data_IF_224038093892
#
_entry.id   IF_224038093892
#
_cell.length_a   1.000
_cell.length_b   1.000
_cell.length_c   1.000
_cell.angle_alpha   90.00
_cell.angle_beta   90.00
_cell.angle_gamma   90.00
#
_symmetry.space_group_name_H-M   'P 1'
#
loop_
_entity.id
_entity.type
_entity.pdbx_description
1 polymer ?
#
# COMPACT_ATOMS: atom_id res chain seq x y z
N UNK A 1 -18.48 24.47 18.56
CA UNK A 1 -19.51 23.99 17.11
C UNK A 1 -19.56 22.94 16.65
N UNK A 2 -20.57 22.24 16.61
CA UNK A 2 -21.10 20.96 16.35
C UNK A 2 -21.00 20.62 14.48
N UNK A 3 -19.68 20.14 13.84
CA UNK A 3 -19.36 20.13 12.15
C UNK A 3 -20.64 18.99 12.14
N UNK A 4 -21.62 19.84 11.47
CA UNK A 4 -22.82 18.84 11.27
C UNK A 4 -22.11 17.45 10.40
N UNK A 5 -22.70 16.33 10.79
CA UNK A 5 -22.14 14.45 10.39
C UNK A 5 -22.55 14.29 8.88
N UNK A 6 -23.42 15.59 8.62
CA UNK A 6 -24.05 15.42 6.98
C UNK A 6 -24.32 16.34 5.93
N UNK A 7 -22.57 16.46 5.13
CA UNK A 7 -22.00 16.90 4.57
C UNK A 7 -22.15 15.49 3.24
N UNK A 8 -22.30 15.49 2.30
CA UNK A 8 -21.88 14.73 1.16
C UNK A 8 -20.57 14.17 0.78
N UNK A 9 -19.83 15.12 1.28
CA UNK A 9 -18.73 15.12 0.69
C UNK A 9 -17.80 14.55 1.91
N UNK A 10 -18.11 14.58 3.07
CA UNK A 10 -17.39 13.79 3.78
C UNK A 10 -17.81 11.90 3.61
N UNK A 11 -19.45 11.80 2.99
CA UNK A 11 -19.17 10.00 3.21
C UNK A 11 -18.31 9.50 2.29
N UNK A 12 -17.66 8.55 2.84
CA UNK A 12 -16.64 7.58 1.37
C UNK A 12 -17.37 6.68 0.50
N UNK A 13 -17.07 7.01 -0.32
CA UNK A 13 -18.16 5.60 -1.77
C UNK A 13 -16.76 5.23 -1.96
N UNK A 14 -17.44 3.48 -2.09
CA UNK A 14 -16.74 2.10 -2.12
C UNK A 14 -17.16 2.19 -3.75
N UNK A 15 -16.12 2.44 -4.68
CA UNK A 15 -16.04 2.08 -6.20
C UNK A 15 -15.54 1.22 -6.89
N UNK A 16 -15.66 0.92 -8.38
CA UNK A 16 -15.07 -0.11 -9.09
C UNK A 16 -14.20 0.89 -10.42
N UNK A 17 -13.23 0.68 -10.46
CA UNK A 17 -12.81 0.91 -12.09
C UNK A 17 -11.66 -0.07 -12.64
N UNK A 18 -12.01 -0.06 -14.04
CA UNK A 18 -11.27 -0.86 -14.72
C UNK A 18 -9.96 -0.74 -15.17
N UNK A 19 -9.13 -1.81 -15.10
CA UNK A 19 -7.72 -0.96 -15.60
C UNK A 19 -7.21 -2.01 -16.34
N UNK A 20 -7.47 -2.17 -17.95
CA UNK A 20 -6.59 -2.54 -18.38
C UNK A 20 -7.18 -4.39 -18.23
N UNK A 21 -8.34 -4.58 -17.80
CA UNK A 21 -9.59 -5.49 -17.79
C UNK A 21 -9.46 -6.43 -16.14
N UNK A 22 -8.59 -5.67 -15.36
CA UNK A 22 -8.82 -6.16 -14.11
C UNK A 22 -10.12 -5.16 -13.49
N UNK A 23 -10.48 -5.25 -12.62
CA UNK A 23 -11.19 -5.02 -11.80
C UNK A 23 -10.56 -4.67 -10.57
N UNK A 24 -10.72 -3.05 -10.52
CA UNK A 24 -10.45 -2.73 -9.19
C UNK A 24 -11.45 -2.13 -8.16
N UNK A 25 -11.02 -2.02 -6.93
CA UNK A 25 -11.97 -1.38 -6.19
C UNK A 25 -10.90 -0.35 -5.64
N UNK A 26 -11.86 0.74 -5.05
CA UNK A 26 -11.33 1.52 -4.69
C UNK A 26 -11.90 2.16 -3.73
N UNK A 27 -11.99 3.20 -2.78
CA UNK A 27 -12.71 4.42 -1.83
C UNK A 27 -12.25 5.76 -2.08
N UNK A 28 -13.32 6.19 -2.06
CA UNK A 28 -13.16 8.12 -2.70
C UNK A 28 -14.03 8.32 -1.79
N UNK A 29 -13.21 9.64 -1.62
CA UNK A 29 -13.62 10.49 0.02
C UNK A 29 -13.67 12.06 -0.57
N UNK A 30 -14.54 12.89 -0.25
CA UNK A 30 -14.50 14.47 -0.43
C UNK A 30 -14.72 15.11 -1.84
N UNK A 31 -14.65 16.38 -2.12
CA UNK A 31 -15.32 17.14 -3.51
C UNK A 31 -14.79 16.53 -4.92
N UNK A 32 -15.24 15.95 -6.09
CA UNK A 32 -14.59 15.39 -6.89
C UNK A 32 -13.70 16.77 -7.68
N UNK A 33 -13.89 17.84 -7.40
CA UNK A 33 -13.10 19.15 -7.95
C UNK A 33 -11.62 19.15 -6.82
N UNK A 34 -11.80 19.00 -5.81
CA UNK A 34 -11.00 19.14 -4.66
C UNK A 34 -9.23 18.74 -5.18
N UNK A 35 -8.49 19.36 -4.42
CA UNK A 35 -7.23 18.50 -4.86
C UNK A 35 -6.86 17.33 -4.34
N UNK A 36 -6.02 16.45 -5.51
CA UNK A 36 -6.17 14.54 -4.76
C UNK A 36 -5.15 14.31 -3.93
N UNK A 37 -5.52 13.62 -3.23
CA UNK A 37 -4.34 12.17 -2.50
C UNK A 37 -4.85 11.22 -2.42
N UNK A 38 -3.62 10.33 -2.86
CA UNK A 38 -3.78 9.23 -3.79
C UNK A 38 -2.70 8.45 -2.30
N UNK A 39 -3.69 7.07 -2.19
CA UNK A 39 -3.54 6.65 -0.77
C UNK A 39 -3.35 5.16 -1.35
N UNK A 40 -1.96 4.56 -1.61
CA UNK A 40 -1.43 3.64 -2.02
C UNK A 40 -1.48 2.92 -0.37
N UNK A 41 -2.14 1.81 -0.13
CA UNK A 41 -1.83 0.57 0.95
C UNK A 41 -1.10 0.25 1.05
N UNK A 42 -0.34 0.16 2.51
CA UNK A 42 1.16 -1.24 2.77
C UNK A 42 0.19 -2.75 2.50
N UNK A 43 1.09 -3.73 3.09
CA UNK A 43 0.89 -4.95 3.22
C UNK A 43 1.12 -5.05 5.04
N UNK A 44 0.03 -5.85 5.34
CA UNK A 44 -0.68 -7.18 4.49
C UNK A 44 -2.11 -6.74 4.33
N UNK A 45 -2.30 -5.11 4.14
CA UNK A 45 -3.52 -4.29 3.88
C UNK A 45 -4.34 -4.12 2.91
N UNK A 46 -5.55 -3.28 2.60
CA UNK A 46 -6.16 -2.82 1.77
C UNK A 46 -6.23 -1.47 2.01
N UNK A 47 -7.07 -0.58 1.28
CA UNK A 47 -8.05 0.45 1.60
C UNK A 47 -9.00 0.54 2.35
N UNK A 48 -8.51 -0.39 2.77
CA UNK A 48 -9.69 0.11 4.82
C UNK A 48 -8.44 0.58 5.46
N UNK A 49 -7.20 0.06 5.43
CA UNK A 49 -6.29 1.05 6.16
C UNK A 49 -6.44 2.41 6.54
N UNK A 50 -7.41 3.28 5.05
CA UNK A 50 -7.17 5.07 5.54
C UNK A 50 -9.24 4.87 6.14
N UNK A 51 -9.87 3.69 6.31
CA UNK A 51 -11.16 3.84 6.29
C UNK A 51 -11.68 5.32 7.78
N UNK A 52 -10.29 5.29 8.53
CA UNK A 52 -10.88 6.51 9.66
C UNK A 52 -9.94 7.88 9.00
N UNK A 53 -9.06 7.82 8.23
CA UNK A 53 -8.43 8.93 7.57
C UNK A 53 -8.94 9.38 6.56
N UNK A 54 -9.97 8.89 6.05
CA UNK A 54 -10.29 9.56 4.60
C UNK A 54 -11.24 10.22 4.80
N UNK A 55 -12.18 10.27 6.15
CA UNK A 55 -13.63 11.29 6.15
C UNK A 55 -13.26 12.41 6.93
N UNK A 56 -11.82 12.16 7.29
CA UNK A 56 -11.57 13.39 8.40
C UNK A 56 -10.88 14.34 8.03
N UNK A 57 -10.64 14.14 6.15
CA UNK A 57 -9.84 15.23 5.44
C UNK A 57 -10.63 15.34 4.46
N UNK A 58 -11.91 14.57 4.00
CA UNK A 58 -12.94 14.89 2.92
C UNK A 58 -13.19 16.29 2.84
N UNK A 59 -12.97 17.25 3.55
CA UNK A 59 -13.84 18.13 4.17
C UNK A 59 -13.10 19.39 2.64
N UNK A 60 -11.66 18.86 2.51
CA UNK A 60 -10.68 19.92 1.67
C UNK A 60 -9.99 19.14 0.53
N UNK A 61 -9.83 17.68 0.65
CA UNK A 61 -9.28 16.94 -0.33
C UNK A 61 -10.12 15.57 -0.88
N UNK A 62 -10.08 15.46 -1.98
CA UNK A 62 -10.40 14.44 -2.71
C UNK A 62 -9.59 13.06 -2.53
N UNK A 63 -9.73 12.05 -1.86
CA UNK A 63 -9.05 11.49 -1.54
C UNK A 63 -9.05 9.59 -2.14
N UNK A 64 -8.29 8.99 -2.45
CA UNK A 64 -8.39 8.64 -3.62
C UNK A 64 -7.35 6.77 -2.90
N UNK A 65 -7.98 5.71 -2.31
CA UNK A 65 -7.33 4.37 -2.12
C UNK A 65 -7.83 3.58 -2.39
N UNK A 66 -6.71 2.97 -3.64
CA UNK A 66 -7.44 1.42 -4.14
C UNK A 66 -6.87 0.63 -3.82
N UNK A 67 -7.81 -0.32 -3.86
CA UNK A 67 -6.74 -1.98 -3.72
C UNK A 67 -6.41 -2.59 -4.35
N UNK A 68 -4.76 -2.96 -4.25
CA UNK A 68 -4.42 -3.17 -4.98
C UNK A 68 -4.66 -4.84 -5.88
N UNK A 69 -3.96 -4.82 -7.14
CA UNK A 69 -4.36 -6.66 -7.95
C UNK A 69 -3.86 -7.43 -6.49
N UNK A 70 -5.02 -8.32 -6.19
CA UNK A 70 -4.38 -9.85 -5.51
C UNK A 70 -4.63 -9.12 -4.19
N UNK A 71 -5.46 -8.25 -3.54
CA UNK A 71 -5.46 -7.52 -2.04
C UNK A 71 -7.21 -6.98 -2.17
N UNK A 72 -7.73 -6.73 -1.45
CA UNK A 72 -8.89 -6.45 -0.84
C UNK A 72 -9.59 -6.89 -1.35
N UNK A 73 -10.73 -5.88 -2.27
CA UNK A 73 -11.93 -6.51 -3.30
C UNK A 73 -11.66 -6.50 -4.73
N UNK A 74 -10.46 -6.16 -4.92
CA UNK A 74 -9.61 -5.76 -6.33
C UNK A 74 -9.67 -7.34 -6.52
N UNK A 75 -9.86 -7.45 -8.40
CA UNK A 75 -9.47 -8.90 -8.81
C UNK A 75 -8.01 -9.20 -8.72
N UNK A 76 -7.64 -10.54 -9.13
CA UNK A 76 -6.37 -11.63 -8.76
C UNK A 76 -6.09 -11.44 -10.00
N UNK A 77 -5.71 -10.69 -11.14
CA UNK A 77 -5.09 -11.21 -12.79
C UNK A 77 -4.22 -12.11 -12.77
N UNK A 78 -4.11 -13.05 -13.43
CA UNK A 78 -3.43 -13.70 -13.98
C UNK A 78 -1.99 -13.52 -13.93
N UNK A 79 -0.85 -14.22 -13.29
CA UNK A 79 0.17 -13.59 -13.45
C UNK A 79 1.00 -13.29 -14.06
N UNK A 80 0.77 -14.42 -15.54
CA UNK A 80 0.94 -13.95 -16.68
C UNK A 80 1.17 -12.57 -17.59
N UNK A 81 -0.25 -12.30 -16.81
CA UNK A 81 -0.67 -10.87 -17.64
C UNK A 81 -0.84 -9.69 -16.16
N UNK A 82 -0.27 -10.00 -15.12
CA UNK A 82 0.25 -9.27 -14.09
C UNK A 82 1.29 -9.13 -13.78
N UNK A 83 2.29 -8.32 -13.29
CA UNK A 83 3.51 -8.68 -12.64
C UNK A 83 3.14 -8.44 -11.04
N UNK A 84 3.71 -9.09 -10.24
CA UNK A 84 3.30 -8.94 -8.77
C UNK A 84 4.57 -8.38 -8.21
N UNK A 85 5.14 -7.30 -8.86
CA UNK A 85 6.27 -7.06 -8.14
C UNK A 85 6.32 -5.30 -7.80
N UNK A 86 6.95 -4.95 -6.90
CA UNK A 86 7.05 -3.13 -6.54
C UNK A 86 6.63 -2.51 -7.59
N UNK A 87 7.61 -2.82 -8.98
CA UNK A 87 7.44 -2.09 -10.35
C UNK A 87 6.25 -2.00 -11.08
N UNK A 88 5.65 -3.20 -10.46
CA UNK A 88 4.24 -3.98 -11.57
C UNK A 88 3.30 -2.81 -10.66
N UNK A 89 3.30 -3.14 -9.71
CA UNK A 89 2.56 -2.37 -8.54
C UNK A 89 2.36 -0.43 -8.82
N UNK A 90 3.54 -0.03 -9.28
CA UNK A 90 3.98 1.15 -9.89
C UNK A 90 3.79 1.49 -11.10
N UNK A 91 3.82 0.48 -12.01
CA UNK A 91 3.13 0.76 -13.46
C UNK A 91 1.61 0.58 -13.16
N UNK A 92 1.39 -0.12 -12.55
CA UNK A 92 -0.33 -0.73 -11.86
C UNK A 92 -1.44 0.50 -11.63
N UNK A 93 -0.58 1.66 -10.86
CA UNK A 93 -1.07 3.11 -10.11
C UNK A 93 -1.08 3.89 -11.03
N UNK A 94 0.01 4.02 -11.77
CA UNK A 94 0.38 4.90 -12.82
C UNK A 94 -1.09 4.74 -14.23
N UNK A 95 -1.51 3.57 -14.20
CA UNK A 95 -2.48 3.40 -15.15
C UNK A 95 -3.82 3.74 -14.73
N UNK A 96 -3.83 2.90 -13.09
CA UNK A 96 -5.18 3.49 -12.27
C UNK A 96 -5.28 5.25 -12.19
N UNK A 97 -4.37 5.87 -11.68
CA UNK A 97 -4.47 7.31 -11.83
C UNK A 97 -4.67 8.09 -13.03
N UNK A 98 -4.79 7.56 -14.34
CA UNK A 98 -4.98 7.27 -15.54
C UNK A 98 -6.62 7.31 -16.09
N UNK A 99 -6.58 6.36 -15.66
CA UNK A 99 -8.03 5.74 -15.74
C UNK A 99 -9.23 6.37 -15.15
N UNK A 100 -8.71 7.17 -14.11
CA UNK A 100 -9.39 8.11 -13.20
C UNK A 100 -8.92 9.89 -13.36
N UNK A 101 -8.59 9.96 -14.26
CA UNK A 101 -8.28 10.66 -15.06
C UNK A 101 -7.85 12.22 -13.72
N UNK A 102 -6.86 11.36 -12.86
CA UNK A 102 -6.03 12.26 -11.86
C UNK A 102 -4.86 12.91 -12.60
N UNK A 103 -4.43 13.86 -12.61
CA UNK A 103 -3.20 14.75 -13.50
C UNK A 103 -2.67 14.90 -12.47
N UNK A 104 -3.05 15.48 -11.03
CA UNK A 104 -2.35 15.92 -9.94
C UNK A 104 -2.56 15.63 -8.86
N UNK A 105 -1.54 15.48 -7.63
CA UNK A 105 -1.89 14.55 -6.56
C UNK A 105 -0.68 15.03 -5.76
N UNK A 106 -1.58 14.92 -4.46
CA UNK A 106 -0.10 14.49 -3.03
C UNK A 106 -0.18 12.83 -3.15
N UNK A 107 0.93 12.37 -2.50
CA UNK A 107 0.89 11.18 -2.39
C UNK A 107 1.50 10.47 -0.70
N UNK A 108 0.38 10.05 -0.18
CA UNK A 108 0.62 9.28 1.23
C UNK A 108 1.32 7.98 1.14
N UNK A 109 2.68 7.91 1.88
CA UNK A 109 3.21 6.88 1.38
C UNK A 109 3.16 6.14 2.77
N UNK A 110 2.83 4.85 2.99
CA UNK A 110 3.48 3.90 4.56
C UNK A 110 3.70 2.83 3.77
N UNK A 111 4.53 2.27 4.39
CA UNK A 111 5.10 0.85 3.90
C UNK A 111 5.51 0.53 2.32
N UNK A 112 4.68 -0.76 2.25
CA UNK A 112 4.83 -1.03 0.62
C UNK A 112 4.63 -0.14 -0.37
N UNK A 113 3.52 0.42 0.14
CA UNK A 113 2.80 1.76 -0.33
C UNK A 113 3.72 2.84 -0.62
N UNK A 114 5.00 2.78 0.34
CA UNK A 114 5.62 3.51 0.16
C UNK A 114 6.98 3.71 -0.86
N UNK A 115 7.34 2.72 -1.13
CA UNK A 115 8.27 1.92 -2.22
C UNK A 115 7.59 2.07 -3.35
N UNK A 116 6.11 1.38 -3.82
CA UNK A 116 5.26 1.79 -4.95
C UNK A 116 5.09 2.94 -5.22
N UNK A 117 4.48 3.91 -4.29
CA UNK A 117 4.07 5.00 -4.53
C UNK A 117 5.74 6.32 -4.95
N UNK A 118 6.97 5.76 -4.54
CA UNK A 118 8.02 6.53 -4.85
C UNK A 118 8.40 6.22 -6.28
N UNK A 119 8.29 4.83 -6.62
CA UNK A 119 8.36 4.30 -7.99
C UNK A 119 7.61 5.19 -8.76
N UNK A 120 6.16 5.30 -8.14
CA UNK A 120 5.02 6.26 -9.24
C UNK A 120 5.72 7.89 -9.51
N UNK A 121 6.41 8.15 -8.32
CA UNK A 121 6.97 9.39 -8.16
C UNK A 121 8.09 9.70 -9.06
N UNK A 122 8.95 8.94 -9.06
CA UNK A 122 9.78 8.91 -10.22
C UNK A 122 9.16 8.52 -11.31
N UNK A 123 8.40 8.14 -12.02
CA UNK A 123 8.15 7.60 -13.04
C UNK A 123 7.39 8.91 -13.56
N UNK A 124 6.61 9.77 -12.93
CA UNK A 124 5.32 10.92 -13.23
C UNK A 124 5.83 11.91 -12.13
N UNK A 125 6.96 12.55 -11.75
CA UNK A 125 7.43 13.66 -10.90
C UNK A 125 6.51 15.13 -11.68
N UNK A 126 5.97 15.24 -12.68
CA UNK A 126 5.03 16.47 -12.84
C UNK A 126 3.62 16.24 -12.74
N UNK A 127 3.38 14.82 -12.11
CA UNK A 127 2.43 14.45 -11.61
C UNK A 127 2.12 15.13 -10.15
N UNK A 128 3.54 15.15 -9.23
CA UNK A 128 3.33 14.63 -8.14
C UNK A 128 3.45 16.56 -7.24
N UNK A 129 2.77 16.73 -6.59
CA UNK A 129 2.52 17.94 -5.47
C UNK A 129 3.11 18.02 -4.48
N UNK A 130 2.74 16.55 -3.46
CA UNK A 130 3.68 16.51 -2.77
C UNK A 130 3.97 15.25 -1.98
N UNK A 131 4.69 14.86 -1.07
CA UNK A 131 4.92 13.82 -0.58
C UNK A 131 4.70 13.80 0.88
N UNK A 132 3.77 12.62 1.27
CA UNK A 132 3.54 12.36 2.88
C UNK A 132 3.95 11.50 2.99
N UNK A 133 5.24 11.06 4.16
CA UNK A 133 5.48 9.87 4.49
C UNK A 133 5.43 9.35 6.04
N UNK A 134 4.69 8.38 5.93
CA UNK A 134 4.46 7.97 7.38
C UNK A 134 4.83 6.45 7.21
N UNK A 135 5.73 5.96 7.98
CA UNK A 135 6.46 4.63 8.59
C UNK A 135 6.58 3.81 7.04
N UNK A 136 7.95 4.35 6.24
CA UNK A 136 7.95 4.29 5.05
C UNK A 136 9.32 4.01 4.98
N UNK A 137 9.95 2.82 4.35
CA UNK A 137 11.36 2.77 4.55
C UNK A 137 12.39 2.67 3.45
N UNK A 138 13.28 3.46 3.41
CA UNK A 138 14.08 4.15 2.38
C UNK A 138 15.18 3.83 2.73
N UNK A 139 15.93 2.95 3.92
CA UNK A 139 17.33 2.74 4.33
C UNK A 139 17.41 1.29 4.81
N UNK A 140 18.36 0.33 4.81
CA UNK A 140 19.18 -0.68 5.21
C UNK A 140 18.95 -1.22 6.65
N UNK A 141 18.65 0.07 7.20
CA UNK A 141 18.93 0.12 8.90
C UNK A 141 17.16 -0.74 9.59
N UNK A 142 16.66 0.02 8.81
CA UNK A 142 14.67 -0.70 9.11
C UNK A 142 14.78 -2.13 9.04
N UNK A 143 15.48 -2.28 8.32
CA UNK A 143 15.28 -4.41 8.24
C UNK A 143 15.83 -4.54 9.27
N UNK A 144 15.31 -4.43 10.86
CA UNK A 144 15.60 -5.18 12.42
C UNK A 144 15.18 -6.55 12.40
N UNK A 145 15.63 -6.45 13.53
CA UNK A 145 15.39 -8.30 13.99
C UNK A 145 13.99 -9.19 13.75
N UNK A 146 13.03 -8.66 13.34
CA UNK A 146 12.10 -9.28 12.76
C UNK A 146 12.24 -9.84 11.15
N UNK A 147 13.35 -9.58 10.25
CA UNK A 147 13.52 -9.47 9.19
C UNK A 147 14.91 -10.79 8.93
N UNK A 148 15.18 -10.91 10.48
CA UNK A 148 16.45 -12.39 10.38
C UNK A 148 15.81 -13.47 9.03
N UNK A 149 15.07 -13.92 9.38
CA UNK A 149 14.44 -14.98 8.67
C UNK A 149 14.54 -15.18 6.71
N UNK A 150 14.05 -13.78 6.97
CA UNK A 150 13.83 -13.54 5.74
C UNK A 150 14.70 -13.23 4.71
N UNK A 151 15.84 -12.38 5.51
CA UNK A 151 17.78 -11.83 5.21
C UNK A 151 18.24 -13.80 4.96
N UNK A 152 17.93 -14.57 5.76
CA UNK A 152 18.46 -15.93 5.17
C UNK A 152 18.09 -16.61 4.61
N UNK A 153 16.58 -16.45 4.35
CA UNK A 153 15.69 -17.10 2.59
C UNK A 153 16.85 -16.17 1.41
N UNK A 154 16.83 -14.68 1.66
CA UNK A 154 17.12 -14.37 0.50
C UNK A 154 18.68 -14.62 0.26
N UNK A 155 19.60 -14.53 0.93
CA UNK A 155 21.06 -15.27 0.86
C UNK A 155 21.08 -16.86 0.56
N UNK A 156 20.50 -17.39 1.04
CA UNK A 156 20.15 -19.55 0.68
C UNK A 156 18.52 -19.87 -0.19
N UNK A 157 18.04 -19.05 -0.79
CA UNK A 157 17.11 -19.55 -1.08
C UNK A 157 16.46 -21.02 -1.86
N UNK A 158 15.78 -21.42 -0.65
CA UNK A 158 15.14 -23.29 -1.34
C UNK A 158 13.80 -22.92 -0.89
N UNK A 159 13.43 -23.99 -1.48
CA UNK A 159 12.01 -24.69 -1.63
C UNK A 159 11.09 -24.59 -0.32
N UNK A 160 12.14 -25.32 1.32
CA UNK A 160 11.20 -25.22 2.06
C UNK A 160 11.48 -24.36 3.03
N UNK A 161 12.43 -22.75 2.83
CA UNK A 161 12.54 -21.59 3.13
C UNK A 161 11.50 -20.92 2.59
N UNK A 162 10.83 -21.48 1.21
CA UNK A 162 9.57 -20.55 0.99
C UNK A 162 8.57 -21.12 1.50
N UNK A 163 8.41 -22.11 1.60
CA UNK A 163 7.38 -23.02 2.68
C UNK A 163 7.31 -22.25 4.05
N UNK A 164 8.33 -21.95 4.34
CA UNK A 164 8.14 -21.26 5.61
C UNK A 164 7.69 -20.03 5.53
N UNK A 165 7.88 -19.60 4.46
CA UNK A 165 7.22 -17.99 4.30
C UNK A 165 6.37 -18.14 4.12
N UNK A 166 5.49 -18.74 3.13
CA UNK A 166 3.71 -19.49 3.09
C UNK A 166 3.13 -19.41 4.02
N UNK A 167 3.62 -20.34 5.35
CA UNK A 167 3.06 -21.26 6.37
C UNK A 167 2.99 -19.83 6.97
N UNK A 168 3.79 -18.79 7.34
CA UNK A 168 3.65 -17.45 7.91
C UNK A 168 2.34 -16.80 7.65
N UNK A 169 2.39 -17.27 6.58
CA UNK A 169 1.07 -15.93 5.78
C UNK A 169 -0.48 -16.74 6.57
N UNK A 170 -0.66 -16.20 7.61
CA UNK A 170 -2.15 -16.79 8.25
C UNK A 170 -2.78 -15.64 9.00
N UNK A 171 -3.79 -16.18 9.69
CA UNK A 171 -4.72 -14.83 9.86
C UNK A 171 -3.65 -14.49 11.27
N UNK A 172 -2.73 -15.68 11.96
CA UNK A 172 -1.91 -15.24 13.31
C UNK A 172 -0.66 -14.61 12.62
N UNK A 173 -0.33 -14.74 11.42
CA UNK A 173 0.53 -13.66 10.60
C UNK A 173 0.34 -12.86 10.57
N UNK A 174 -0.81 -12.42 10.15
CA UNK A 174 -1.32 -10.87 9.63
C UNK A 174 -1.29 -10.42 10.95
N UNK A 175 -1.61 -11.06 12.49
CA UNK A 175 -2.18 -10.00 13.63
C UNK A 175 -0.83 -9.53 13.77
N UNK A 176 0.42 -10.62 13.88
CA UNK A 176 2.07 -10.12 14.28
C UNK A 176 2.11 -8.76 13.24
N UNK A 177 1.92 -8.88 12.04
CA UNK A 177 2.37 -7.77 11.34
C UNK A 177 1.73 -6.41 11.56
N UNK A 178 0.30 -6.97 11.95
CA UNK A 178 -0.28 -5.41 12.83
C UNK A 178 0.18 -4.85 13.93
N UNK A 179 0.22 -5.92 14.76
CA UNK A 179 0.75 -5.52 16.06
C UNK A 179 2.63 -5.13 16.24
N UNK A 180 3.27 -5.92 15.04
CA UNK A 180 4.36 -5.46 14.84
C UNK A 180 5.55 -5.67 16.44
N UNK A 181 6.10 -4.67 16.64
CA UNK A 181 7.42 -4.74 17.37
C UNK A 181 6.40 -3.59 18.66
N UNK A 182 5.44 -3.21 18.51
CA UNK A 182 4.67 -2.46 19.47
C UNK A 182 4.93 -2.69 21.20
N UNK A 183 4.81 -1.94 22.14
CA UNK A 183 4.93 -1.97 24.01
C UNK A 183 3.35 -3.02 24.10
N UNK A 184 3.24 -3.68 24.76
CA UNK A 184 2.41 -4.60 25.39
C UNK A 184 1.04 -3.97 25.70
N UNK A 185 1.09 -2.73 26.17
CA UNK A 185 0.48 -1.93 26.90
C UNK A 185 -0.64 -1.61 25.36
N UNK A 186 -0.05 -0.92 24.72
CA UNK A 186 -0.16 -0.48 23.48
C UNK A 186 -1.22 -2.10 22.43
N UNK A 187 -1.24 -3.22 22.57
CA UNK A 187 -1.59 -4.12 21.67
C UNK A 187 -3.24 -3.90 22.03
N UNK A 188 -3.37 -3.43 23.29
CA UNK A 188 -5.46 -3.54 23.53
C UNK A 188 -6.15 -2.53 22.49
N UNK A 189 -4.99 -1.45 22.09
CA UNK A 189 -5.69 -0.40 21.10
C UNK A 189 -5.49 -0.86 19.76
N UNK A 190 -5.25 -2.30 19.27
CA UNK A 190 -5.07 -2.59 17.91
C UNK A 190 -6.11 -3.14 17.84
N UNK A 191 -7.03 -2.56 16.66
CA UNK A 191 -8.41 -3.15 16.40
C UNK A 191 -8.40 -4.80 15.80
N UNK A 192 -8.54 -5.39 16.26
CA UNK A 192 -8.48 -6.67 15.97
C UNK A 192 -9.00 -7.31 14.38
N UNK A 193 -10.26 -6.17 13.76
CA UNK A 193 -10.29 -6.05 12.49
C UNK A 193 -9.61 -5.63 11.52
N UNK A 194 -8.29 -5.48 11.95
CA UNK A 194 -7.46 -5.58 11.06
C UNK A 194 -7.21 -6.55 10.25
N UNK A 195 -6.61 -7.43 11.04
CA UNK A 195 -6.17 -9.07 10.44
C UNK A 195 -7.67 -9.79 10.23
N UNK A 196 -8.70 -10.35 11.20
CA UNK A 196 -9.53 -10.51 11.16
C UNK A 196 -10.38 -10.61 9.85
N UNK A 197 -10.99 -9.15 9.09
CA UNK A 197 -11.19 -9.03 8.62
C UNK A 197 -10.48 -8.98 6.69
N UNK A 198 -9.27 -8.68 7.14
CA UNK A 198 -8.35 -8.69 6.04
C UNK A 198 -8.25 -10.44 5.32
N UNK A 199 -8.11 -11.24 6.68
CA UNK A 199 -7.96 -12.56 5.88
C UNK A 199 -8.68 -13.87 5.47
N UNK A 200 -10.01 -13.43 5.32
CA UNK A 200 -11.04 -13.89 4.25
C UNK A 200 -10.58 -13.32 3.17
N UNK A 201 -9.92 -12.38 2.60
CA UNK A 201 -9.89 -11.53 1.18
C UNK A 201 -8.35 -12.04 0.90
N UNK A 202 -7.53 -12.97 2.04
CA UNK A 202 -5.89 -12.77 1.43
C UNK A 202 -5.71 -14.51 1.58
N UNK A 203 -6.68 -15.55 1.86
CA UNK A 203 -6.42 -16.81 1.89
C UNK A 203 -6.32 -18.04 1.13
N UNK A 204 -6.90 -17.51 0.32
CA UNK A 204 -6.21 -18.28 -1.10
C UNK A 204 -5.30 -18.17 -1.47
N UNK A 205 -4.68 -20.06 -1.74
CA UNK A 205 -3.38 -19.97 -2.80
C UNK A 205 -2.58 -18.91 -3.35
N UNK A 206 -3.44 -18.51 -4.04
CA UNK A 206 -2.93 -17.66 -5.35
C UNK A 206 -2.59 -16.18 -4.27
N UNK A 207 -3.01 -15.70 -3.59
CA UNK A 207 -2.82 -14.53 -2.64
C UNK A 207 -2.09 -14.40 -2.08
N UNK A 208 -1.57 -15.44 -1.03
CA UNK A 208 -0.82 -16.24 -0.33
C UNK A 208 0.78 -15.66 -1.22
N UNK A 209 0.44 -16.93 -2.53
CA UNK A 209 1.95 -16.78 -3.02
C UNK A 209 2.07 -15.78 -3.55
N UNK A 210 1.36 -14.53 -3.93
CA UNK A 210 2.03 -13.22 -4.27
C UNK A 210 2.31 -12.55 -2.81
N UNK A 211 1.57 -12.08 -1.76
CA UNK A 211 2.03 -12.12 -0.51
C UNK A 211 3.67 -12.82 0.31
N UNK A 212 3.73 -13.74 -0.65
CA UNK A 212 5.06 -14.30 -0.39
C UNK A 212 6.28 -13.82 -2.04
N UNK A 213 5.92 -13.97 -2.62
CA UNK A 213 7.00 -12.88 -3.90
C UNK A 213 7.04 -11.80 -3.41
N UNK A 214 5.96 -11.11 -2.80
CA UNK A 214 6.30 -9.56 -2.30
C UNK A 214 7.37 -9.19 -1.26
N UNK A 215 7.14 -10.27 -0.33
CA UNK A 215 8.53 -10.28 0.80
C UNK A 215 9.67 -10.74 -0.06
N UNK A 216 9.90 -11.65 -1.09
CA UNK A 216 10.99 -12.43 -1.65
C UNK A 216 11.45 -10.73 -2.60
N UNK A 217 10.44 -10.28 -2.70
CA UNK A 217 10.96 -9.18 -3.88
C UNK A 217 11.59 -7.73 -2.98
N UNK A 218 11.18 -7.76 -1.57
CA UNK A 218 11.81 -6.62 -1.10
C UNK A 218 13.46 -6.85 -1.12
N UNK A 219 13.53 -7.71 -1.13
CA UNK A 219 15.31 -7.79 -1.82
C UNK A 219 16.00 -6.71 -2.44
N UNK A 220 15.33 -6.76 -3.90
CA UNK A 220 15.13 -5.78 -4.67
C UNK A 220 15.23 -4.16 -4.64
N UNK A 221 14.16 -4.20 -3.35
CA UNK A 221 14.19 -2.83 -2.72
C UNK A 221 15.32 -1.99 -2.40
N UNK A 222 16.44 -2.93 -1.75
CA UNK A 222 17.65 -2.34 -1.16
C UNK A 222 18.36 -1.87 -2.63
N UNK A 223 18.17 -1.86 -3.64
CA UNK A 223 18.61 -1.23 -4.64
C UNK A 223 18.36 -0.11 -5.12
N UNK A 224 17.17 -0.33 -4.42
CA UNK A 224 16.40 1.41 -5.06
C UNK A 224 16.55 2.47 -3.66
N UNK A 225 16.72 1.80 -3.15
CA UNK A 225 16.76 2.76 -2.16
C UNK A 225 17.79 3.94 -1.89
N UNK A 226 18.86 4.01 -2.93
CA UNK A 226 19.65 5.21 -3.62
C UNK A 226 19.03 6.24 -4.49
N UNK A 227 18.23 5.43 -4.87
CA UNK A 227 17.56 6.06 -5.81
C UNK A 227 16.26 7.04 -5.54
N UNK A 228 15.57 6.43 -4.68
CA UNK A 228 14.53 6.89 -3.54
C UNK A 228 14.92 8.17 -3.27
N UNK A 229 16.54 8.02 -2.08
CA UNK A 229 17.14 8.95 -1.86
C UNK A 229 17.81 9.98 -2.78
N UNK A 230 18.10 9.60 -4.10
CA UNK A 230 18.60 10.78 -4.83
C UNK A 230 17.27 11.83 -5.66
N UNK A 231 16.48 10.94 -5.69
CA UNK A 231 14.99 11.57 -6.16
C UNK A 231 14.49 12.82 -5.15
N UNK A 232 14.57 11.81 -3.80
CA UNK A 232 13.91 13.45 -2.50
C UNK A 232 14.92 14.40 -2.70
N UNK A 233 16.28 14.43 -2.72
CA UNK A 233 17.40 15.15 -2.72
C UNK A 233 17.29 16.02 -4.01
N UNK A 234 16.70 15.80 -5.04
CA UNK A 234 16.45 16.44 -6.35
C UNK A 234 15.50 17.68 -6.38
N UNK A 235 14.02 16.83 -5.75
CA UNK A 235 13.07 17.05 -5.47
C UNK A 235 12.51 17.73 -4.54
N UNK A 236 13.67 18.80 -4.31
CA UNK A 236 13.14 19.61 -3.14
C UNK A 236 11.76 20.34 -2.77
N UNK A 237 10.69 20.40 -1.87
CA UNK A 237 9.69 21.71 -1.40
C UNK A 237 10.81 22.43 -1.88
N UNK A 238 9.90 23.87 -2.77
CA UNK A 238 10.80 25.34 -2.56
C UNK A 238 10.42 25.99 -1.09
N UNK A 239 11.77 26.29 -0.76
CA UNK A 239 11.73 27.66 0.34
C UNK A 239 10.89 28.31 0.19
#
# INVERSE_FOLDING_TARGET
MARTIDSPARRTAHRYADVDGTRVFYREAGPPDAPVVLLPHGYPSSSYQFRAFMPALADRWRLVAPDFPGFGYSDTPDPAGFSYTFDGYAGFLERFTSALELRRYALYLHDYGSQIGLRLAMRAPERVAALIVQNGDIYEDELGPKYSSLREYWDHPTPEGRARLLEAVTEEGLRDEFVGEIDERLVERISPDLWKLSWPLLDSPQRRDIMVGLMEGLRENLDWFPKYQAYLREHRPRR
#
